data_IF_535990528554
#
_entry.id   IF_535990528554
#
_cell.length_a   1.000
_cell.length_b   1.000
_cell.length_c   1.000
_cell.angle_alpha   90.00
_cell.angle_beta   90.00
_cell.angle_gamma   90.00
#
_symmetry.space_group_name_H-M   'P 1'
#
loop_
_entity.id
_entity.type
_entity.pdbx_description
1 polymer ?
#
# COMPACT_ATOMS: atom_id res chain seq x y z
N UNK A 1 28.02 14.78 20.75
CA UNK A 1 27.22 14.36 21.88
C UNK A 1 27.15 15.07 23.35
N UNK A 2 27.38 15.84 23.50
CA UNK A 2 27.25 16.78 25.05
C UNK A 2 26.27 18.00 24.63
N UNK A 3 26.15 18.43 23.50
CA UNK A 3 25.16 19.53 23.43
C UNK A 3 23.67 19.46 23.56
N UNK A 4 23.21 17.69 23.04
CA UNK A 4 21.39 17.76 23.14
C UNK A 4 21.12 17.12 24.70
N UNK A 5 21.98 16.37 25.39
CA UNK A 5 21.73 16.41 26.78
C UNK A 5 21.48 17.77 27.72
N UNK A 6 21.98 19.16 27.22
CA UNK A 6 22.18 19.78 27.96
C UNK A 6 20.79 20.85 27.50
N UNK A 7 20.91 20.89 26.49
CA UNK A 7 19.63 21.21 26.13
C UNK A 7 17.97 20.72 26.52
N UNK A 8 18.40 18.99 26.66
CA UNK A 8 17.04 18.15 27.13
C UNK A 8 16.90 18.61 28.72
N UNK A 9 18.07 18.85 29.67
CA UNK A 9 17.98 19.46 30.74
C UNK A 9 17.30 20.88 31.06
N UNK A 10 17.69 21.73 30.23
CA UNK A 10 17.35 22.97 30.47
C UNK A 10 15.62 23.25 29.95
N UNK A 11 15.69 22.39 29.32
CA UNK A 11 13.84 22.26 28.91
C UNK A 11 13.32 21.51 29.88
N UNK A 12 13.32 20.45 30.39
CA UNK A 12 13.15 19.71 31.48
C UNK A 12 13.06 20.38 32.97
N UNK A 13 13.95 21.32 33.08
CA UNK A 13 14.02 22.74 34.01
C UNK A 13 12.89 23.43 33.81
N UNK A 14 12.20 23.94 32.86
CA UNK A 14 11.63 25.21 32.39
C UNK A 14 9.77 24.27 32.14
N UNK A 15 9.89 22.70 31.79
CA UNK A 15 8.34 22.28 31.83
C UNK A 15 8.26 22.41 33.75
N UNK A 16 9.45 21.73 34.42
CA UNK A 16 9.16 21.74 35.56
C UNK A 16 8.96 22.81 36.55
N UNK A 17 9.13 24.05 35.99
CA UNK A 17 9.03 25.14 36.63
C UNK A 17 7.57 25.54 36.25
N UNK A 18 7.21 25.89 34.97
CA UNK A 18 5.67 25.77 33.91
C UNK A 18 4.66 24.85 34.99
N UNK A 19 4.87 23.73 35.42
CA UNK A 19 4.04 22.77 35.94
C UNK A 19 3.51 23.25 37.39
N UNK A 20 5.19 23.38 38.49
CA UNK A 20 4.75 23.96 39.45
C UNK A 20 4.33 25.55 39.68
N UNK A 21 4.22 26.79 38.58
CA UNK A 21 3.23 27.75 38.16
C UNK A 21 2.06 27.45 38.64
N UNK A 22 1.46 26.33 37.44
CA UNK A 22 0.45 26.02 37.13
C UNK A 22 -0.54 25.66 38.28
N UNK A 23 0.16 24.19 39.05
CA UNK A 23 -0.22 24.39 40.77
C UNK A 23 -0.57 25.83 41.51
N UNK A 24 0.43 26.44 41.30
CA UNK A 24 -0.02 27.90 42.15
C UNK A 24 -0.95 28.55 41.67
N UNK A 25 -1.50 28.80 40.64
CA UNK A 25 -2.59 29.77 39.68
C UNK A 25 -3.95 28.29 39.38
N UNK A 26 -3.63 27.51 39.84
CA UNK A 26 -4.63 26.40 40.07
C UNK A 26 -5.11 26.46 41.69
N UNK A 27 -3.99 26.65 42.92
CA UNK A 27 -4.56 27.14 44.57
C UNK A 27 -4.81 28.40 44.24
N UNK A 28 -4.57 29.25 43.23
CA UNK A 28 -5.54 30.20 43.85
C UNK A 28 -6.53 30.39 42.77
N UNK A 29 -6.80 29.91 41.96
CA UNK A 29 -8.50 29.57 41.31
C UNK A 29 -9.58 28.67 42.55
N UNK A 30 -8.97 27.52 43.11
CA UNK A 30 -9.67 27.21 44.65
C UNK A 30 -9.75 28.13 45.41
N UNK A 31 -9.01 28.67 46.08
CA UNK A 31 -9.32 29.93 47.26
C UNK A 31 -9.83 30.72 46.56
N UNK A 32 -10.28 31.28 45.34
CA UNK A 32 -11.19 32.22 44.83
C UNK A 32 -12.38 31.49 44.68
N UNK A 33 -13.04 29.95 44.04
CA UNK A 33 -13.41 29.25 44.17
C UNK A 33 -14.50 29.07 45.87
N UNK A 34 -13.64 29.19 46.98
CA UNK A 34 -14.22 28.98 48.17
C UNK A 34 -14.66 30.51 48.56
N UNK A 35 -13.78 31.04 48.15
CA UNK A 35 -14.74 32.68 48.79
C UNK A 35 -15.80 32.78 47.83
N UNK A 36 -15.91 33.42 46.44
CA UNK A 36 -17.37 33.07 45.90
C UNK A 36 -18.39 31.96 46.11
N UNK A 37 -18.10 30.91 46.87
CA UNK A 37 -19.16 29.95 47.47
C UNK A 37 -19.60 31.01 48.88
N UNK A 38 -18.63 31.44 49.68
CA UNK A 38 -18.65 31.98 50.88
C UNK A 38 -19.28 32.85 50.75
N UNK A 39 -18.91 33.96 50.24
CA UNK A 39 -19.59 35.17 49.92
C UNK A 39 -19.91 35.63 48.27
N UNK A 40 -20.65 35.12 47.61
CA UNK A 40 -20.83 35.62 46.24
C UNK A 40 -20.65 37.14 45.93
N UNK A 41 -20.18 37.60 45.16
CA UNK A 41 -19.99 39.29 44.45
C UNK A 41 -19.75 39.52 43.09
N UNK A 42 -20.56 40.02 42.40
CA UNK A 42 -20.07 40.12 41.47
C UNK A 42 -18.32 40.50 41.00
N UNK A 43 -17.67 41.08 41.86
CA UNK A 43 -16.50 41.32 41.76
C UNK A 43 -15.62 39.87 42.16
N UNK A 44 -16.05 39.14 43.10
CA UNK A 44 -15.34 37.86 42.99
C UNK A 44 -15.75 36.86 42.21
N UNK A 45 -16.87 36.83 41.24
CA UNK A 45 -17.17 36.26 39.90
C UNK A 45 -15.84 36.30 38.99
N UNK A 46 -16.04 38.26 38.59
CA UNK A 46 -14.95 38.50 37.30
C UNK A 46 -13.64 38.00 38.17
N UNK A 47 -13.30 38.11 39.19
CA UNK A 47 -11.63 37.48 39.95
C UNK A 47 -11.21 36.09 39.42
N UNK A 48 -12.59 35.31 39.51
CA UNK A 48 -13.30 33.60 39.26
C UNK A 48 -12.74 33.38 37.78
N UNK A 49 -13.24 34.14 36.98
CA UNK A 49 -13.12 33.74 35.66
C UNK A 49 -11.56 34.24 35.18
N UNK A 50 -11.26 35.78 35.71
CA UNK A 50 -9.85 36.18 35.38
C UNK A 50 -8.75 35.00 35.68
N UNK A 51 -9.03 34.37 36.66
CA UNK A 51 -7.87 33.21 37.68
C UNK A 51 -8.33 32.30 36.94
N UNK A 52 -9.35 31.40 36.25
CA UNK A 52 -9.75 30.48 35.37
C UNK A 52 -8.92 30.89 33.81
N UNK A 53 -9.13 31.67 33.70
CA UNK A 53 -8.07 32.20 32.58
C UNK A 53 -6.41 32.07 32.59
N UNK A 54 -6.07 32.42 33.54
CA UNK A 54 -4.55 32.29 34.39
C UNK A 54 -4.30 30.64 33.81
N UNK A 55 -4.95 29.76 34.51
CA UNK A 55 -5.22 28.28 34.73
C UNK A 55 -4.89 27.77 33.10
N UNK A 56 -5.81 28.30 32.09
CA UNK A 56 -5.57 28.30 30.57
C UNK A 56 -4.50 28.46 30.59
N UNK A 57 -3.45 29.70 30.53
CA UNK A 57 -2.26 29.99 29.65
C UNK A 57 -1.46 29.30 30.69
N UNK A 58 -1.37 29.01 31.73
CA UNK A 58 -0.41 28.20 32.52
C UNK A 58 -0.59 26.64 31.96
N UNK A 59 -1.11 26.39 31.84
CA UNK A 59 -1.90 24.80 30.95
C UNK A 59 -0.92 25.13 29.82
N UNK A 60 -1.31 25.94 28.47
CA UNK A 60 -0.44 26.03 27.44
C UNK A 60 0.98 26.29 27.56
N UNK A 61 1.44 26.84 28.18
CA UNK A 61 2.90 26.77 28.84
C UNK A 61 3.31 25.36 29.48
N UNK A 62 2.74 24.43 29.65
CA UNK A 62 2.93 23.48 30.09
C UNK A 62 2.94 22.16 28.91
N UNK A 63 1.87 22.58 28.21
CA UNK A 63 2.17 22.06 26.58
C UNK A 63 2.99 22.59 25.95
N UNK A 64 3.37 23.50 25.75
CA UNK A 64 4.78 24.18 24.87
C UNK A 64 6.26 23.34 25.51
N UNK A 65 5.76 23.47 26.87
CA UNK A 65 7.53 23.10 27.06
C UNK A 65 7.35 21.56 26.99
N UNK A 66 6.10 20.64 26.92
CA UNK A 66 6.21 19.60 27.09
C UNK A 66 6.51 18.62 25.44
N UNK A 67 6.15 19.47 24.46
CA UNK A 67 6.27 19.53 22.75
C UNK A 67 8.00 19.88 22.45
N UNK A 68 8.71 21.00 23.56
CA UNK A 68 9.90 21.25 23.45
C UNK A 68 11.02 19.75 23.85
N UNK A 69 10.26 18.78 25.21
CA UNK A 69 11.27 17.73 25.86
C UNK A 69 10.84 16.43 24.41
N UNK A 70 10.12 16.55 23.91
CA UNK A 70 9.93 15.52 23.00
C UNK A 70 11.08 15.82 21.93
N UNK A 71 11.88 16.71 21.56
CA UNK A 71 12.89 17.37 21.57
C UNK A 71 12.14 17.33 19.66
N UNK A 72 13.29 18.20 18.53
CA UNK A 72 12.80 18.47 17.18
C UNK A 72 12.85 17.18 16.24
N UNK A 73 13.44 15.78 16.61
CA UNK A 73 12.81 14.68 16.08
C UNK A 73 12.00 13.98 16.46
N UNK A 74 11.12 14.18 17.20
CA UNK A 74 10.01 13.81 17.58
C UNK A 74 9.13 13.25 16.62
N UNK A 75 8.73 12.34 16.05
CA UNK A 75 7.47 11.63 15.36
C UNK A 75 6.76 10.92 15.91
N UNK A 76 5.36 11.40 15.29
CA UNK A 76 4.33 10.66 16.03
C UNK A 76 4.23 9.73 15.27
N UNK A 77 4.19 8.20 16.00
CA UNK A 77 3.46 7.01 15.58
C UNK A 77 2.20 6.15 15.41
N UNK A 78 1.45 7.13 15.26
CA UNK A 78 0.18 7.44 14.80
C UNK A 78 -0.47 8.49 13.69
N UNK A 79 0.89 9.44 13.25
CA UNK A 79 0.88 10.18 11.77
C UNK A 79 0.60 9.36 10.97
N UNK A 80 -0.74 9.27 9.97
CA UNK A 80 -0.95 9.17 8.51
C UNK A 80 -0.02 8.67 7.77
N UNK A 81 1.10 9.95 7.69
CA UNK A 81 2.15 9.72 6.85
C UNK A 81 3.27 9.22 7.23
N UNK A 82 3.34 9.13 8.41
CA UNK A 82 4.60 7.76 8.81
C UNK A 82 3.89 6.80 9.10
N UNK A 83 2.74 6.12 9.48
CA UNK A 83 2.14 5.02 8.97
C UNK A 83 2.33 4.57 7.55
N UNK A 84 2.30 5.68 6.74
CA UNK A 84 2.33 5.44 5.08
C UNK A 84 3.45 5.18 4.67
N UNK A 85 4.55 5.82 5.36
CA UNK A 85 6.42 5.50 4.93
C UNK A 85 6.27 4.36 5.27
N UNK A 86 6.11 3.71 6.38
CA UNK A 86 6.49 2.54 7.34
C UNK A 86 5.55 1.22 6.13
N UNK A 87 4.72 1.48 6.22
CA UNK A 87 3.48 0.33 5.34
C UNK A 87 4.45 0.32 3.88
N UNK A 88 4.54 1.67 3.00
CA UNK A 88 5.05 1.40 1.67
C UNK A 88 6.49 0.75 1.77
N UNK A 89 7.60 1.00 2.90
CA UNK A 89 8.59 0.57 2.86
C UNK A 89 8.27 -0.81 2.92
N UNK A 90 7.33 -1.68 3.72
CA UNK A 90 7.28 -3.07 4.24
C UNK A 90 6.33 -3.54 2.78
N UNK A 91 6.09 -2.89 2.59
CA UNK A 91 5.36 -3.85 1.12
C UNK A 91 6.54 -3.76 -0.01
N UNK A 92 7.73 -2.78 -0.16
CA UNK A 92 8.72 -3.10 -0.82
C UNK A 92 9.16 -4.22 -0.67
N UNK A 93 9.83 -4.11 0.80
CA UNK A 93 10.43 -5.47 1.57
C UNK A 93 9.91 -6.93 0.77
N UNK A 94 8.44 -6.65 1.30
CA UNK A 94 7.98 -7.96 0.80
C UNK A 94 8.27 -8.70 -0.63
N UNK A 95 7.70 -7.43 -1.17
CA UNK A 95 7.77 -7.70 -3.12
C UNK A 95 9.34 -8.36 -3.03
N UNK A 96 10.63 -7.69 -2.58
CA UNK A 96 11.99 -8.22 -2.80
C UNK A 96 12.18 -9.29 -2.03
N UNK A 97 11.25 -9.66 -1.05
CA UNK A 97 11.63 -11.50 -0.64
C UNK A 97 10.73 -12.19 -1.53
N UNK A 98 9.96 -12.01 -2.38
CA UNK A 98 9.26 -12.50 -3.21
C UNK A 98 10.16 -12.98 -4.28
N UNK A 99 10.65 -11.63 -4.99
CA UNK A 99 11.79 -12.15 -6.14
C UNK A 99 12.58 -12.74 -5.81
N UNK A 100 13.36 -12.61 -4.74
CA UNK A 100 14.42 -13.52 -3.64
C UNK A 100 14.13 -14.73 -3.95
N UNK A 101 13.16 -15.32 -3.39
CA UNK A 101 12.43 -16.51 -3.49
C UNK A 101 12.38 -17.19 -4.37
N UNK A 102 11.43 -16.18 -6.08
CA UNK A 102 11.85 -16.78 -7.12
C UNK A 102 12.97 -17.28 -7.93
N UNK A 103 13.96 -15.95 -7.23
CA UNK A 103 15.51 -16.35 -7.63
C UNK A 103 16.24 -17.97 -7.73
N UNK A 104 16.16 -17.98 -6.34
CA UNK A 104 16.08 -19.47 -5.71
C UNK A 104 15.11 -20.86 -6.44
N UNK A 105 14.74 -20.58 -7.03
CA UNK A 105 14.03 -21.57 -8.32
C UNK A 105 14.88 -22.10 -9.70
N UNK A 106 14.36 -23.29 -9.24
CA UNK A 106 15.80 -24.33 -10.61
C UNK A 106 13.90 -24.42 -11.31
N UNK A 107 14.20 -24.55 -13.08
CA UNK A 107 13.53 -24.99 -13.87
C UNK A 107 13.28 -26.78 -13.82
N UNK A 108 12.04 -27.34 -13.93
CA UNK A 108 12.29 -28.84 -13.39
C UNK A 108 12.59 -29.25 -14.38
N UNK A 109 13.58 -29.98 -13.81
CA UNK A 109 14.75 -31.11 -15.38
C UNK A 109 13.71 -32.23 -15.70
N UNK A 110 13.09 -32.05 -16.55
CA UNK A 110 12.47 -32.94 -17.04
C UNK A 110 13.41 -33.94 -17.55
N UNK A 111 13.63 -35.64 -17.43
CA UNK A 111 14.40 -36.60 -18.63
C UNK A 111 13.65 -36.67 -19.61
N UNK A 112 14.69 -35.97 -20.88
CA UNK A 112 14.57 -36.23 -22.21
C UNK A 112 13.69 -35.75 -22.81
N UNK A 113 12.83 -34.50 -22.71
CA UNK A 113 12.23 -34.04 -24.21
C UNK A 113 12.85 -32.53 -23.83
N UNK A 114 13.40 -32.00 -25.16
CA UNK A 114 14.43 -31.34 -26.05
C UNK A 114 14.89 -30.26 -25.10
N UNK A 115 15.83 -29.60 -25.21
CA UNK A 115 16.33 -28.32 -24.79
C UNK A 115 16.04 -27.11 -25.29
N UNK A 116 14.58 -27.16 -25.67
CA UNK A 116 14.01 -25.84 -25.89
C UNK A 116 12.88 -25.87 -25.00
N UNK A 117 12.35 -26.72 -24.68
CA UNK A 117 11.60 -25.84 -22.66
C UNK A 117 12.43 -25.30 -22.05
N UNK A 118 13.55 -25.35 -22.17
CA UNK A 118 14.00 -24.46 -20.72
C UNK A 118 13.78 -23.47 -20.60
N UNK A 119 14.34 -22.48 -22.32
CA UNK A 119 14.66 -21.62 -22.84
C UNK A 119 12.91 -20.79 -22.46
N UNK A 120 11.66 -21.26 -22.55
CA UNK A 120 10.76 -20.94 -22.00
C UNK A 120 10.34 -20.98 -20.35
N UNK A 121 10.85 -21.47 -19.82
CA UNK A 121 10.47 -21.48 -18.68
C UNK A 121 11.86 -20.17 -17.85
N UNK A 122 12.68 -20.27 -18.47
CA UNK A 122 13.77 -19.20 -17.68
C UNK A 122 13.58 -17.95 -18.25
N UNK A 123 12.92 -17.90 -19.71
CA UNK A 123 11.92 -16.65 -20.01
C UNK A 123 11.40 -16.44 -18.73
N UNK A 124 10.07 -17.20 -18.44
CA UNK A 124 8.85 -16.99 -17.50
C UNK A 124 9.66 -16.13 -16.23
N UNK A 125 10.56 -16.66 -15.54
CA UNK A 125 11.08 -16.65 -14.41
C UNK A 125 11.76 -15.29 -14.53
N UNK A 126 12.96 -14.62 -15.47
CA UNK A 126 13.58 -13.87 -15.68
C UNK A 126 12.42 -12.43 -15.81
N UNK A 127 11.52 -12.80 -16.68
CA UNK A 127 10.89 -11.52 -16.48
C UNK A 127 9.45 -11.49 -15.65
N UNK A 128 9.16 -12.90 -14.86
CA UNK A 128 8.71 -12.53 -13.22
C UNK A 128 9.63 -11.54 -12.39
N UNK A 129 11.06 -12.30 -12.41
CA UNK A 129 12.07 -11.24 -11.44
C UNK A 129 12.00 -9.84 -12.27
N UNK A 130 12.03 -9.64 -13.25
CA UNK A 130 11.93 -7.94 -13.73
C UNK A 130 11.11 -7.28 -13.19
N UNK A 131 9.67 -7.98 -13.22
CA UNK A 131 8.62 -7.46 -12.80
C UNK A 131 8.41 -7.18 -11.34
N UNK A 132 8.78 -8.13 -10.63
CA UNK A 132 9.18 -7.84 -9.09
C UNK A 132 10.36 -7.21 -8.58
N UNK A 133 11.27 -7.07 -8.99
CA UNK A 133 12.42 -6.10 -9.08
C UNK A 133 11.64 -4.52 -9.23
N UNK A 134 11.17 -4.20 -10.69
CA UNK A 134 10.54 -3.18 -10.74
C UNK A 134 9.37 -2.54 -10.13
N UNK A 135 8.48 -3.49 -9.61
CA UNK A 135 7.59 -3.28 -8.69
C UNK A 135 7.84 -2.96 -7.34
N UNK A 136 9.18 -3.60 -6.65
CA UNK A 136 9.53 -3.48 -6.05
C UNK A 136 10.24 -1.70 -5.84
N UNK A 137 10.83 -1.32 -6.62
CA UNK A 137 11.68 0.12 -7.06
C UNK A 137 10.45 0.93 -7.56
N UNK A 138 9.26 0.96 -7.53
CA UNK A 138 8.49 1.60 -7.74
C UNK A 138 7.65 1.93 -6.53
N UNK A 139 7.46 0.94 -5.61
CA UNK A 139 6.80 1.13 -4.36
C UNK A 139 8.07 2.12 -3.95
N UNK A 140 8.84 1.98 -3.56
CA UNK A 140 10.04 2.95 -2.88
C UNK A 140 10.24 4.04 -3.18
N UNK A 141 10.28 4.27 -4.54
CA UNK A 141 9.97 5.55 -5.38
C UNK A 141 8.54 6.06 -5.04
N UNK A 142 6.87 5.76 -4.71
CA UNK A 142 6.11 6.18 -4.22
C UNK A 142 6.25 7.01 -2.92
N UNK A 143 6.87 6.13 -1.85
CA UNK A 143 7.76 6.14 -0.27
C UNK A 143 8.12 7.70 -0.53
N UNK A 144 9.35 7.83 -1.81
CA UNK A 144 10.05 9.02 -1.79
C UNK A 144 9.04 9.79 -1.95
N UNK A 145 8.52 9.81 -3.03
CA UNK A 145 7.58 10.71 -3.38
C UNK A 145 6.55 11.51 -2.81
N UNK A 146 5.93 10.61 -1.15
CA UNK A 146 5.37 10.70 -0.50
C UNK A 146 6.07 11.38 0.27
N UNK A 147 7.17 11.60 1.09
CA UNK A 147 8.22 11.94 1.60
C UNK A 147 8.63 13.01 1.60
N UNK A 148 8.96 13.68 -0.08
CA UNK A 148 9.15 15.19 -0.74
C UNK A 148 8.11 15.52 -0.66
N UNK A 149 6.61 15.39 -0.06
CA UNK A 149 5.50 15.81 -0.40
C UNK A 149 5.44 16.32 1.17
N UNK A 150 5.82 15.30 2.14
CA UNK A 150 6.08 15.52 3.52
C UNK A 150 6.93 17.15 3.86
N UNK A 151 8.09 17.00 3.43
CA UNK A 151 9.08 17.72 3.54
C UNK A 151 8.59 19.22 2.94
N UNK A 152 7.66 19.53 1.56
CA UNK A 152 7.04 20.72 0.96
C UNK A 152 6.09 21.21 2.07
N UNK A 153 5.49 20.40 2.89
CA UNK A 153 4.00 21.03 3.69
C UNK A 153 2.79 20.73 2.22
N UNK A 154 3.13 20.20 1.29
CA UNK A 154 2.23 20.00 1.27
C UNK A 154 1.23 18.33 1.10
N UNK A 155 1.70 17.80 2.26
CA UNK A 155 0.96 16.67 3.01
C UNK A 155 1.15 17.19 4.25
N UNK A 156 0.57 17.87 5.12
CA UNK A 156 0.77 18.07 6.79
C UNK A 156 1.20 16.74 7.66
N UNK A 157 1.93 16.97 8.37
CA UNK A 157 2.16 16.08 9.33
C UNK A 157 0.91 16.65 10.63
N UNK A 158 0.76 15.78 11.75
CA UNK A 158 0.00 16.20 12.89
C UNK A 158 0.90 17.36 13.77
N UNK A 159 2.41 17.19 13.59
CA UNK A 159 3.44 17.94 14.19
C UNK A 159 3.18 19.46 13.46
N UNK A 160 2.95 19.75 12.58
CA UNK A 160 3.20 20.92 12.12
C UNK A 160 1.65 21.89 12.21
N UNK A 161 0.69 21.09 12.46
CA UNK A 161 -1.01 21.70 12.45
C UNK A 161 -1.27 22.22 13.56
N UNK A 162 -0.76 22.07 14.49
CA UNK A 162 -0.63 22.50 16.38
C UNK A 162 -2.03 22.52 16.28
N UNK A 163 -2.99 22.93 17.62
CA UNK A 163 -3.82 22.84 18.56
C UNK A 163 -5.15 23.22 18.29
N UNK A 164 -5.50 23.98 16.97
CA UNK A 164 -6.65 24.47 16.69
C UNK A 164 -7.55 23.95 16.12
N UNK A 165 -8.85 24.22 16.56
CA UNK A 165 -10.20 23.53 15.94
C UNK A 165 -11.01 23.35 14.86
N UNK A 166 -10.07 23.77 13.98
CA UNK A 166 -10.01 23.71 12.02
C UNK A 166 -9.38 21.96 11.78
N UNK A 167 -8.90 21.41 12.78
CA UNK A 167 -8.33 20.11 12.66
C UNK A 167 -9.03 18.92 11.79
N UNK A 168 -10.03 18.57 11.90
CA UNK A 168 -10.61 17.59 11.27
C UNK A 168 -10.39 17.04 9.96
N UNK A 169 -11.04 18.21 9.45
CA UNK A 169 -11.07 18.10 7.89
C UNK A 169 -10.27 17.84 7.24
N UNK A 170 -8.97 18.81 7.56
CA UNK A 170 -7.79 18.76 6.78
C UNK A 170 -6.66 16.98 7.03
N UNK A 171 -6.83 16.78 8.32
CA UNK A 171 -6.22 15.09 8.83
C UNK A 171 -7.35 14.34 7.95
N UNK A 172 -8.21 14.51 7.58
CA UNK A 172 -9.41 13.85 7.65
C UNK A 172 -9.10 13.52 5.82
N UNK A 173 -8.45 14.12 5.21
CA UNK A 173 -8.20 14.50 3.63
C UNK A 173 -6.63 14.48 3.57
N UNK A 174 -5.76 14.35 3.92
CA UNK A 174 -4.20 13.95 3.96
C UNK A 174 -4.00 12.58 4.52
N UNK A 175 -5.20 12.30 5.85
CA UNK A 175 -4.76 11.09 6.02
C UNK A 175 -5.98 10.07 5.60
N UNK A 176 -6.64 10.30 4.50
CA UNK A 176 -7.79 9.38 3.44
C UNK A 176 -6.56 9.25 2.51
N UNK A 177 -5.71 10.33 2.18
CA UNK A 177 -5.23 10.16 0.71
C UNK A 177 -4.08 8.94 1.34
N UNK A 178 -3.12 9.54 2.06
CA UNK A 178 -1.95 8.26 2.83
C UNK A 178 -2.57 6.96 2.94
N UNK A 179 -3.88 6.76 3.30
CA UNK A 179 -4.66 5.48 3.41
C UNK A 179 -5.09 4.55 2.03
N UNK A 180 -5.08 6.20 1.09
CA UNK A 180 -5.48 5.18 -0.37
C UNK A 180 -4.21 4.57 -0.93
N UNK A 181 -3.04 5.52 -0.67
CA UNK A 181 -1.65 5.55 -1.63
C UNK A 181 -0.97 3.93 -0.98
N UNK A 182 -1.68 3.61 0.71
CA UNK A 182 -1.46 2.70 1.14
C UNK A 182 -2.00 1.63 0.51
N UNK A 183 -2.71 1.48 0.46
CA UNK A 183 -3.88 0.37 0.22
C UNK A 183 -3.56 0.32 -1.55
N UNK A 184 -3.31 1.13 -2.37
CA UNK A 184 -2.78 1.26 -3.55
C UNK A 184 -1.34 -0.01 -3.77
N UNK A 185 -0.47 0.45 -2.80
CA UNK A 185 1.01 -0.06 -2.86
C UNK A 185 0.40 -1.49 -2.01
N UNK A 186 -0.45 -1.77 -0.99
CA UNK A 186 -1.02 -3.01 -0.86
C UNK A 186 -1.75 -4.21 -1.92
N UNK A 187 -1.70 -3.52 -3.05
CA UNK A 187 -2.46 -4.17 -3.65
C UNK A 187 -1.50 -4.80 -4.65
N UNK A 188 -0.58 -3.38 -5.14
CA UNK A 188 0.96 -4.13 -6.00
C UNK A 188 1.41 -5.44 -5.41
N UNK A 189 1.58 -5.21 -3.94
CA UNK A 189 2.33 -6.01 -3.20
C UNK A 189 1.92 -7.68 -3.42
N UNK A 190 0.46 -7.64 -3.46
CA UNK A 190 -0.45 -8.94 -3.35
C UNK A 190 -0.31 -9.17 -4.64
N UNK A 191 -0.49 -8.16 -5.85
CA UNK A 191 -0.87 -8.47 -7.20
C UNK A 191 0.92 -9.32 -8.04
N UNK A 192 1.63 -8.95 -7.08
CA UNK A 192 3.05 -9.38 -7.66
C UNK A 192 3.62 -10.36 -6.94
N UNK A 193 2.97 -10.83 -5.73
CA UNK A 193 2.95 -12.19 -4.84
C UNK A 193 2.19 -13.03 -5.41
N UNK A 194 1.26 -13.32 -5.88
CA UNK A 194 -0.05 -14.34 -6.96
C UNK A 194 0.93 -14.27 -8.42
N UNK A 195 1.36 -13.28 -8.97
CA UNK A 195 2.47 -13.44 -9.90
C UNK A 195 3.67 -13.95 -9.51
N UNK A 196 4.32 -14.13 -8.66
CA UNK A 196 5.72 -14.68 -8.33
C UNK A 196 4.76 -16.45 -8.47
N UNK A 197 3.56 -16.20 -7.34
CA UNK A 197 3.37 -17.93 -7.25
C UNK A 197 3.00 -18.47 -8.96
N UNK A 198 2.04 -18.08 -9.85
CA UNK A 198 2.04 -18.35 -10.75
C UNK A 198 3.21 -18.50 -11.78
N UNK A 199 4.07 -17.47 -11.88
CA UNK A 199 5.13 -18.08 -12.02
C UNK A 199 5.86 -19.49 -12.20
N UNK A 200 5.72 -19.43 -10.60
CA UNK A 200 6.50 -20.53 -10.15
C UNK A 200 5.94 -22.01 -10.67
N UNK A 201 4.52 -21.99 -10.65
CA UNK A 201 3.47 -22.74 -10.87
C UNK A 201 4.07 -23.30 -12.64
N UNK A 202 3.59 -22.04 -13.14
CA UNK A 202 4.03 -22.42 -14.77
C UNK A 202 5.63 -23.31 -15.04
N UNK A 203 6.80 -23.06 -13.99
CA UNK A 203 7.97 -23.26 -14.33
C UNK A 203 7.91 -24.68 -14.06
N UNK A 204 7.11 -25.15 -12.83
CA UNK A 204 6.87 -26.58 -12.63
C UNK A 204 5.78 -27.24 -13.12
N UNK A 205 5.44 -27.05 -13.90
CA UNK A 205 4.12 -27.37 -14.74
C UNK A 205 3.00 -27.75 -14.37
N UNK A 206 2.58 -26.58 -13.24
CA UNK A 206 1.38 -27.00 -12.11
C UNK A 206 0.31 -25.60 -12.73
N UNK A 207 0.32 -24.44 -13.57
CA UNK A 207 -0.47 -23.53 -13.90
C UNK A 207 -0.15 -23.19 -15.49
N UNK A 208 -1.92 -22.73 -15.70
CA UNK A 208 -1.87 -22.52 -17.47
C UNK A 208 -1.27 -21.08 -17.73
N UNK A 209 -1.33 -20.82 -18.88
CA UNK A 209 -0.68 -19.79 -19.51
C UNK A 209 -1.66 -18.54 -19.22
N UNK A 210 -2.78 -18.54 -19.19
CA UNK A 210 -3.78 -18.06 -19.21
C UNK A 210 -3.60 -17.22 -17.68
N UNK A 211 -3.88 -18.17 -16.34
CA UNK A 211 -3.36 -17.37 -15.41
C UNK A 211 -1.80 -16.65 -14.92
N UNK A 212 -0.86 -17.35 -15.47
CA UNK A 212 -0.14 -16.01 -15.57
C UNK A 212 0.06 -14.85 -16.40
N UNK A 213 -0.62 -15.11 -17.43
CA UNK A 213 -0.77 -13.61 -18.36
C UNK A 213 -2.14 -13.41 -17.29
N UNK A 214 -2.97 -13.18 -16.99
CA UNK A 214 -3.97 -12.83 -15.65
C UNK A 214 -3.00 -12.00 -14.58
N UNK A 215 -2.44 -12.79 -13.66
CA UNK A 215 -1.58 -12.37 -13.04
C UNK A 215 -0.48 -11.18 -13.59
N UNK A 216 -0.14 -10.65 -14.54
CA UNK A 216 0.97 -10.34 -15.38
C UNK A 216 -0.29 -9.17 -15.32
N UNK A 217 -1.21 -8.99 -16.02
CA UNK A 217 -2.21 -7.82 -16.26
C UNK A 217 -2.71 -7.45 -14.64
N UNK A 218 -2.69 -7.72 -13.66
CA UNK A 218 -2.91 -7.36 -12.31
C UNK A 218 -1.81 -6.56 -11.60
N UNK A 219 -0.93 -7.23 -11.66
CA UNK A 219 0.50 -6.41 -11.83
C UNK A 219 0.27 -4.95 -12.39
N UNK A 220 0.29 -4.99 -13.63
CA UNK A 220 0.59 -3.71 -14.29
C UNK A 220 -1.20 -2.69 -13.86
N UNK A 221 -2.46 -3.56 -13.51
CA UNK A 221 -3.31 -2.81 -13.29
C UNK A 221 -3.12 -2.03 -12.12
N UNK A 222 -2.70 -2.55 -10.95
CA UNK A 222 -2.25 -2.09 -9.55
C UNK A 222 -1.15 -0.99 -9.64
N UNK A 223 0.03 -1.07 -10.56
CA UNK A 223 0.52 -0.77 -10.77
C UNK A 223 0.23 1.22 -11.23
N UNK A 224 -1.15 0.93 -12.24
CA UNK A 224 -1.35 2.32 -12.86
C UNK A 224 -2.11 2.88 -11.68
N UNK A 225 -2.91 2.28 -11.00
CA UNK A 225 -3.95 2.59 -9.77
C UNK A 225 -3.10 3.30 -8.48
N UNK A 226 -1.46 2.79 -8.53
CA UNK A 226 -0.51 3.33 -7.02
C UNK A 226 0.05 4.63 -8.31
N UNK A 227 0.40 4.69 -9.63
CA UNK A 227 0.65 5.93 -10.03
C UNK A 227 -0.17 7.07 -10.10
N UNK A 228 -1.68 6.80 -10.35
CA UNK A 228 -2.95 7.39 -10.61
C UNK A 228 -2.82 8.39 -8.87
N UNK A 229 -2.93 7.38 -7.58
CA UNK A 229 -3.10 7.49 -6.34
C UNK A 229 -1.90 8.74 -5.75
N UNK A 230 -0.25 8.24 -6.27
CA UNK A 230 0.48 8.96 -5.92
C UNK A 230 0.21 10.82 -6.51
N UNK A 231 -0.06 10.56 -8.16
CA UNK A 231 -0.05 11.94 -8.60
C UNK A 231 -1.30 12.64 -8.13
N UNK A 232 -2.36 12.28 -7.67
CA UNK A 232 -2.89 13.29 -6.46
C UNK A 232 -2.41 14.60 -5.70
N UNK A 233 -1.11 14.55 -5.07
CA UNK A 233 -0.85 15.20 -4.59
C UNK A 233 0.63 15.67 -5.36
N UNK A 234 1.30 14.82 -5.49
CA UNK A 234 2.75 14.93 -6.21
C UNK A 234 2.83 15.97 -7.46
N UNK A 235 3.64 16.38 -7.37
CA UNK A 235 4.63 17.36 -8.83
C UNK A 235 4.99 16.69 -10.19
N UNK A 236 4.29 16.34 -11.17
CA UNK A 236 4.49 15.61 -11.78
C UNK A 236 6.10 16.16 -12.28
N UNK A 237 6.52 17.02 -12.29
CA UNK A 237 8.09 17.28 -12.62
C UNK A 237 9.47 16.84 -11.55
N UNK A 238 8.29 16.51 -10.16
CA UNK A 238 9.42 16.50 -9.09
C UNK A 238 10.56 14.93 -9.54
N UNK A 239 11.89 14.98 -9.20
CA UNK A 239 12.63 14.06 -9.07
C UNK A 239 11.98 12.63 -8.65
N UNK A 240 11.17 12.68 -7.72
CA UNK A 240 10.58 11.42 -7.34
C UNK A 240 9.67 11.02 -7.96
N UNK A 241 8.48 11.63 -8.53
CA UNK A 241 7.30 11.13 -9.36
C UNK A 241 8.19 11.00 -10.67
N UNK A 242 9.38 11.45 -11.77
CA UNK A 242 10.21 10.94 -12.64
C UNK A 242 10.85 9.70 -12.31
N UNK A 243 11.42 9.54 -11.52
CA UNK A 243 11.27 7.75 -10.69
C UNK A 243 9.86 7.39 -10.83
N UNK A 244 9.32 7.15 -10.15
CA UNK A 244 8.11 6.79 -9.96
C UNK A 244 7.56 6.25 -11.64
N UNK A 245 7.25 7.30 -12.48
CA UNK A 245 6.73 6.96 -13.71
C UNK A 245 7.83 6.06 -14.26
N UNK A 246 9.20 6.02 -14.27
CA UNK A 246 10.10 5.17 -14.90
C UNK A 246 10.12 3.36 -14.14
N UNK A 247 9.98 3.56 -12.94
CA UNK A 247 9.44 2.18 -12.79
C UNK A 247 8.29 1.95 -13.29
N UNK A 248 7.11 2.58 -12.83
CA UNK A 248 6.01 2.12 -13.57
C UNK A 248 6.20 1.80 -15.05
N UNK A 249 6.52 2.35 -15.95
CA UNK A 249 6.99 2.42 -17.25
C UNK A 249 7.93 0.96 -17.49
N UNK A 250 8.70 0.88 -16.67
CA UNK A 250 9.25 -0.83 -16.46
C UNK A 250 8.44 -2.03 -16.20
N UNK A 251 7.51 -1.64 -14.87
CA UNK A 251 6.84 -2.94 -14.87
C UNK A 251 5.61 -2.99 -16.04
N UNK A 252 5.04 -1.91 -16.85
CA UNK A 252 4.53 -2.23 -17.92
C UNK A 252 4.92 -3.15 -18.89
N UNK A 253 6.12 -2.62 -19.00
CA UNK A 253 7.14 -3.02 -20.26
C UNK A 253 7.56 -4.55 -19.78
N UNK A 254 7.78 -4.69 -18.54
CA UNK A 254 8.37 -6.49 -18.04
C UNK A 254 7.13 -7.21 -18.46
N UNK A 255 5.81 -6.34 -17.93
CA UNK A 255 4.56 -7.36 -18.10
C UNK A 255 4.31 -7.75 -19.54
N UNK A 256 4.28 -6.61 -20.33
CA UNK A 256 4.37 -7.01 -21.94
C UNK A 256 4.54 -7.98 -22.40
N UNK A 257 6.22 -8.38 -22.28
CA UNK A 257 7.29 -9.32 -21.96
C UNK A 257 7.39 -10.22 -21.70
N UNK A 258 6.37 -10.31 -20.14
CA UNK A 258 5.84 -12.04 -19.65
C UNK A 258 4.59 -12.22 -20.49
N UNK A 259 3.89 -11.66 -20.98
CA UNK A 259 2.38 -12.00 -21.71
C UNK A 259 2.61 -12.30 -22.79
N UNK A 260 3.86 -11.62 -23.70
CA UNK A 260 4.38 -12.13 -24.96
C UNK A 260 4.51 -13.49 -24.96
N UNK A 261 5.59 -13.87 -24.05
CA UNK A 261 5.97 -15.42 -23.72
C UNK A 261 5.05 -16.10 -23.47
N UNK A 262 4.12 -16.00 -22.96
CA UNK A 262 3.28 -16.90 -22.35
C UNK A 262 2.14 -16.89 -23.14
N UNK A 263 1.81 -16.13 -24.17
CA UNK A 263 1.05 -16.50 -25.67
C UNK A 263 2.05 -17.14 -27.18
N UNK A 264 3.13 -17.25 -26.94
CA UNK A 264 4.05 -17.45 -27.65
C UNK A 264 3.90 -19.51 -27.81
N UNK A 265 4.59 -19.62 -26.32
CA UNK A 265 4.17 -21.08 -25.74
C UNK A 265 2.77 -21.69 -25.98
N UNK A 266 1.90 -21.09 -26.01
CA UNK A 266 0.66 -21.54 -25.61
C UNK A 266 0.12 -21.82 -27.38
N UNK A 267 0.92 -20.58 -28.45
CA UNK A 267 0.69 -21.46 -30.10
C UNK A 267 1.31 -22.21 -30.51
N UNK A 268 2.78 -22.45 -29.48
CA UNK A 268 3.32 -23.57 -29.70
C UNK A 268 2.83 -24.85 -29.69
N UNK A 269 2.96 -25.04 -28.36
CA UNK A 269 1.91 -26.49 -27.95
C UNK A 269 0.30 -26.71 -28.69
N UNK A 270 -0.44 -25.78 -29.25
CA UNK A 270 -1.76 -25.50 -29.60
C UNK A 270 -0.98 -26.05 -31.92
N UNK A 271 -0.11 -25.78 -31.60
CA UNK A 271 0.71 -25.68 -33.46
C UNK A 271 1.25 -27.67 -33.03
N UNK A 272 1.61 -27.98 -31.88
CA UNK A 272 2.44 -28.81 -32.07
C UNK A 272 0.89 -30.23 -31.89
N UNK A 273 0.27 -29.98 -31.07
CA UNK A 273 -1.31 -30.73 -31.19
C UNK A 273 -2.04 -30.84 -32.48
N UNK A 274 -1.97 -30.13 -33.41
CA UNK A 274 -2.37 -29.36 -34.72
C UNK A 274 -1.35 -30.75 -35.41
N UNK A 275 -0.48 -30.93 -35.69
CA UNK A 275 0.24 -31.51 -36.30
C UNK A 275 0.23 -33.08 -36.13
N UNK A 276 0.42 -33.33 -34.64
CA UNK A 276 0.34 -34.91 -34.20
C UNK A 276 -1.10 -35.62 -34.47
N UNK A 277 -2.34 -34.62 -34.73
CA UNK A 277 -3.72 -34.85 -35.15
C UNK A 277 -3.97 -35.50 -36.85
N UNK A 278 -3.48 -34.55 -37.74
CA UNK A 278 -2.75 -34.61 -38.99
C UNK A 278 -2.33 -35.84 -39.74
N UNK A 279 -1.55 -36.73 -38.72
CA UNK A 279 -1.09 -37.53 -39.40
C UNK A 279 -1.59 -38.98 -38.96
N UNK A 280 -2.73 -38.93 -38.07
CA UNK A 280 -3.38 -40.03 -38.34
C UNK A 280 -4.54 -40.72 -39.08
N UNK A 281 -4.63 -39.85 -40.49
CA UNK A 281 -5.49 -39.81 -41.81
C UNK A 281 -5.56 -41.48 -41.88
N UNK A 282 -6.17 -42.31 -41.57
CA UNK A 282 -6.86 -43.25 -42.41
C UNK A 282 -8.24 -43.91 -41.36
N UNK A 283 -9.26 -43.64 -41.50
CA UNK A 283 -10.63 -44.72 -40.95
C UNK A 283 -10.77 -43.97 -39.71
N UNK A 284 -10.54 -43.49 -38.85
CA UNK A 284 -11.13 -42.48 -37.68
C UNK A 284 -11.91 -41.55 -38.00
N UNK A 285 -11.84 -40.93 -39.21
CA UNK A 285 -12.75 -38.94 -39.07
C UNK A 285 -14.24 -39.29 -38.35
N UNK A 286 -15.35 -40.54 -38.00
CA UNK A 286 -16.29 -39.72 -37.55
C UNK A 286 -15.99 -40.16 -36.12
N UNK A 287 -15.47 -40.67 -35.60
CA UNK A 287 -15.10 -41.29 -34.42
C UNK A 287 -14.48 -39.59 -33.88
N UNK A 288 -13.07 -39.52 -34.40
CA UNK A 288 -12.42 -38.21 -34.26
C UNK A 288 -13.70 -36.96 -34.10
N UNK A 289 -14.42 -36.70 -35.17
CA UNK A 289 -15.56 -35.67 -34.95
C UNK A 289 -15.94 -35.59 -34.53
N UNK A 290 -16.98 -36.91 -33.59
CA UNK A 290 -17.54 -36.79 -32.55
C UNK A 290 -17.09 -36.82 -31.19
N UNK A 291 -16.05 -37.02 -31.37
CA UNK A 291 -14.71 -36.51 -30.23
C UNK A 291 -14.60 -34.96 -30.03
N UNK A 292 -14.36 -34.67 -31.05
CA UNK A 292 -14.18 -33.07 -31.09
C UNK A 292 -15.21 -32.55 -30.77
N UNK A 293 -16.58 -32.72 -31.39
CA UNK A 293 -17.73 -32.34 -30.75
C UNK A 293 -17.96 -32.52 -29.22
N UNK A 294 -17.82 -33.72 -28.62
CA UNK A 294 -17.95 -33.76 -27.53
C UNK A 294 -17.00 -32.99 -26.53
N UNK A 295 -15.88 -32.91 -27.16
CA UNK A 295 -15.07 -31.75 -26.18
C UNK A 295 -15.39 -30.29 -26.27
N UNK A 296 -15.68 -30.00 -27.39
CA UNK A 296 -16.45 -28.73 -27.77
C UNK A 296 -17.50 -28.37 -26.65
N UNK A 297 -18.27 -29.73 -26.56
CA UNK A 297 -19.05 -29.27 -25.42
C UNK A 297 -19.36 -28.81 -24.40
N UNK A 298 -17.90 -29.77 -23.76
CA UNK A 298 -17.55 -29.90 -22.50
C UNK A 298 -17.03 -28.66 -22.10
N UNK A 299 -16.20 -28.22 -23.28
CA UNK A 299 -15.08 -26.99 -23.14
C UNK A 299 -16.34 -25.57 -22.53
N UNK A 300 -17.26 -25.43 -24.15
CA UNK A 300 -18.28 -24.69 -24.03
C UNK A 300 -19.28 -24.91 -22.35
N UNK A 301 -19.35 -25.65 -21.32
CA UNK A 301 -19.86 -25.59 -20.57
C UNK A 301 -19.13 -25.02 -19.23
N UNK A 302 -17.56 -25.89 -19.46
CA UNK A 302 -16.95 -25.31 -18.62
C UNK A 302 -16.39 -24.17 -18.45
N UNK A 303 -16.64 -23.47 -19.88
CA UNK A 303 -16.60 -22.14 -20.11
C UNK A 303 -18.03 -21.07 -18.95
N UNK A 304 -18.77 -21.76 -19.35
CA UNK A 304 -19.96 -20.98 -18.58
C UNK A 304 -19.99 -21.06 -17.31
N UNK A 305 -19.64 -22.10 -17.08
CA UNK A 305 -19.12 -22.42 -15.11
C UNK A 305 -18.42 -21.24 -14.74
N UNK A 306 -17.42 -21.42 -15.30
CA UNK A 306 -15.83 -20.18 -14.90
C UNK A 306 -16.44 -18.96 -15.00
N UNK A 307 -17.06 -18.48 -16.02
CA UNK A 307 -17.20 -16.96 -16.27
C UNK A 307 -18.50 -16.84 -15.34
N UNK A 308 -19.16 -18.13 -14.61
CA UNK A 308 -20.47 -17.88 -13.51
C UNK A 308 -19.74 -17.83 -12.33
N UNK A 309 -18.74 -18.55 -11.84
CA UNK A 309 -17.99 -18.15 -10.80
C UNK A 309 -16.66 -17.10 -10.67
N UNK A 310 -16.61 -16.54 -12.19
CA UNK A 310 -16.24 -15.28 -11.88
C UNK A 310 -17.26 -13.87 -11.80
N UNK A 311 -18.16 -14.32 -12.34
CA UNK A 311 -19.21 -13.35 -12.17
C UNK A 311 -19.38 -13.27 -10.22
N UNK A 312 -19.65 -14.26 -9.71
CA UNK A 312 -20.18 -14.67 -8.44
C UNK A 312 -18.67 -13.98 -7.42
N UNK A 313 -17.47 -14.20 -7.88
CA UNK A 313 -16.27 -13.64 -7.18
C UNK A 313 -16.11 -12.04 -7.30
N UNK A 314 -16.25 -11.22 -8.25
CA UNK A 314 -16.46 -10.03 -8.83
C UNK A 314 -17.60 -9.30 -7.89
N UNK A 315 -18.71 -10.32 -7.75
CA UNK A 315 -19.51 -9.28 -6.85
C UNK A 315 -19.48 -9.31 -5.46
N UNK A 316 -18.98 -10.55 -5.09
CA UNK A 316 -18.18 -11.00 -3.80
C UNK A 316 -17.34 -9.75 -3.23
N UNK A 317 -16.29 -9.35 -3.56
CA UNK A 317 -15.52 -8.33 -3.99
C UNK A 317 -15.87 -7.17 -3.67
N UNK A 318 -17.18 -7.15 -4.43
CA UNK A 318 -17.82 -5.43 -4.57
C UNK A 318 -18.49 -5.04 -3.00
N UNK A 319 -18.60 -5.96 -2.37
CA UNK A 319 -19.83 -5.95 -1.65
C UNK A 319 -18.99 -6.48 -0.34
N UNK A 320 -18.10 -6.93 -0.52
CA UNK A 320 -16.83 -6.68 0.67
C UNK A 320 -15.94 -5.21 0.87
N UNK A 321 -15.49 -4.52 0.02
CA UNK A 321 -15.18 -3.24 -0.30
C UNK A 321 -16.33 -2.12 -0.12
N UNK A 322 -17.57 -2.56 0.08
CA UNK A 322 -18.66 -1.66 0.03
C UNK A 322 -19.36 -1.64 1.62
N UNK A 323 -18.69 -2.99 2.40
CA UNK A 323 -19.22 -3.06 3.55
C UNK A 323 -17.99 -2.17 4.88
N UNK A 324 -16.98 -2.30 4.17
CA UNK A 324 -16.30 -1.20 5.00
C UNK A 324 -16.55 0.46 5.07
N UNK A 325 -17.68 1.10 4.38
CA UNK A 325 -18.04 2.30 4.45
C UNK A 325 -19.60 2.20 4.93
N UNK A 326 -20.29 1.19 5.58
CA UNK A 326 -21.77 1.59 5.74
C UNK A 326 -21.88 1.04 7.59
N UNK A 327 -20.63 -0.01 7.81
CA UNK A 327 -20.43 -0.49 9.37
C UNK A 327 -20.13 0.53 10.07
N UNK A 328 -20.02 2.06 9.91
CA UNK A 328 -19.91 2.93 10.94
C UNK A 328 -21.11 3.66 11.27
N UNK A 329 -22.30 3.26 11.09
CA UNK A 329 -23.26 4.39 11.06
C UNK A 329 -23.96 4.00 12.43
N UNK A 330 -23.96 2.94 13.13
CA UNK A 330 -24.88 2.78 13.92
C UNK A 330 -23.61 2.59 15.25
N UNK A 331 -23.73 3.68 15.98
CA UNK A 331 -23.68 3.85 17.78
C UNK A 331 -24.04 5.36 17.44
#
# INVERSE_FOLDING_TARGET
MQASTAETTEVRQKTIAAGKNCAVVYKDLLEQVSTVVQKPSQEAKQTLAARAHQVAVSVQEIVHCSELIKGTDWVDPEDPTVIAESELLTAAKSIEAAAQKLSQLKPRKKAKEADMSLNFEEQILEAAKSIASATAALVKSASAAQRELVAQGKVRTRKEIGATYHKSQILDDDGQWSEGLISAAKMVAAATHSLCESANAMVQGHATEERLIASAKEVAGSTAHLLVACRVKADPDSVAMKRLQAAGNAVKRATEVLVKAAQQAKQRDEDEDINVAVDSRKVGGIKQELQIQEEMLRKEREWIEAREKLAKFRKQRYKDTGHDSDSSSAF
#
